data_IF_603969516618
#
_entry.id   IF_603969516618
#
_cell.length_a   1.000
_cell.length_b   1.000
_cell.length_c   1.000
_cell.angle_alpha   90.00
_cell.angle_beta   90.00
_cell.angle_gamma   90.00
#
_symmetry.space_group_name_H-M   'P 1'
#
loop_
_entity.id
_entity.type
_entity.pdbx_description
1 polymer ?
#
# COMPACT_ATOMS: atom_id res chain seq x y z
N UNK A 1 -8.01 2.88 -17.18
CA UNK A 1 -8.32 1.58 -16.54
C UNK A 1 -7.68 1.40 -15.13
N UNK A 2 -6.14 1.26 -14.54
CA UNK A 2 -5.59 1.17 -13.53
C UNK A 2 -6.88 1.91 -12.46
N UNK A 3 -7.03 3.22 -12.70
CA UNK A 3 -7.78 3.90 -11.70
C UNK A 3 -9.44 3.63 -11.25
N UNK A 4 -10.21 3.28 -12.27
CA UNK A 4 -11.20 2.63 -12.43
C UNK A 4 -11.08 1.50 -11.39
N UNK A 5 -10.12 0.49 -11.55
CA UNK A 5 -10.06 -0.63 -10.98
C UNK A 5 -10.05 -0.37 -9.33
N UNK A 6 -8.52 0.52 -8.98
CA UNK A 6 -8.45 0.85 -8.16
C UNK A 6 -9.71 1.76 -7.16
N UNK A 7 -10.14 2.81 -7.80
CA UNK A 7 -11.94 2.87 -7.30
C UNK A 7 -12.69 1.64 -7.20
N UNK A 8 -12.95 1.16 -7.53
CA UNK A 8 -13.54 0.06 -7.68
C UNK A 8 -13.73 -1.02 -6.52
N UNK A 9 -12.29 -1.10 -6.73
CA UNK A 9 -11.81 -2.53 -5.59
C UNK A 9 -11.83 -3.72 -6.58
N UNK A 10 -10.90 -3.52 -7.57
CA UNK A 10 -11.02 -4.62 -8.03
C UNK A 10 -9.12 -5.44 -7.54
N UNK A 11 -9.21 -5.65 -6.79
CA UNK A 11 -8.58 -6.22 -5.96
C UNK A 11 -7.77 -7.11 -6.70
N UNK A 12 -8.19 -8.15 -7.80
CA UNK A 12 -7.73 -8.91 -8.42
C UNK A 12 -6.80 -8.43 -9.85
N UNK A 13 -7.29 -7.19 -10.24
CA UNK A 13 -6.93 -6.10 -10.86
C UNK A 13 -5.26 -5.79 -10.43
N UNK A 14 -4.91 -5.88 -9.36
CA UNK A 14 -3.94 -4.80 -8.49
C UNK A 14 -2.94 -6.52 -8.15
N UNK A 15 -3.23 -7.43 -8.16
CA UNK A 15 -2.82 -8.87 -7.87
C UNK A 15 -2.24 -9.33 -9.15
N UNK A 16 -3.31 -9.47 -10.31
CA UNK A 16 -2.54 -9.61 -11.50
C UNK A 16 -1.52 -9.07 -12.35
N UNK A 17 -1.56 -7.65 -11.91
CA UNK A 17 -0.42 -6.64 -12.24
C UNK A 17 0.62 -6.87 -11.49
N UNK A 18 0.69 -7.26 -10.21
CA UNK A 18 1.74 -7.39 -9.50
C UNK A 18 3.21 -7.64 -10.18
N UNK A 19 4.24 -7.29 -9.73
CA UNK A 19 5.68 -7.82 -10.17
C UNK A 19 5.88 -8.86 -8.61
N UNK A 20 6.11 -9.70 -9.14
CA UNK A 20 6.62 -10.59 -7.89
C UNK A 20 8.15 -10.47 -7.72
N UNK A 21 8.65 -10.65 -6.20
CA UNK A 21 9.81 -10.56 -5.95
C UNK A 21 10.15 -11.68 -5.27
N UNK A 22 11.43 -12.51 -5.46
CA UNK A 22 12.15 -13.67 -4.61
C UNK A 22 13.22 -13.51 -3.38
N UNK A 23 13.30 -13.88 -2.68
CA UNK A 23 14.20 -13.55 -1.55
C UNK A 23 14.46 -15.02 -0.88
N UNK A 24 15.97 -15.46 -0.73
CA UNK A 24 16.14 -16.28 -0.60
C UNK A 24 16.83 -16.08 1.20
N UNK A 25 16.17 -17.17 1.84
CA UNK A 25 16.14 -17.16 3.20
C UNK A 25 17.58 -17.64 3.90
N UNK A 26 18.17 -16.88 4.99
CA UNK A 26 19.35 -16.69 5.48
C UNK A 26 19.33 -17.64 6.92
N UNK A 27 18.10 -18.25 7.10
CA UNK A 27 17.79 -18.81 8.19
C UNK A 27 17.50 -18.54 9.02
N UNK A 28 18.11 -17.27 9.99
CA UNK A 28 18.39 -16.74 11.26
C UNK A 28 17.55 -15.21 11.31
N UNK A 29 16.42 -15.12 10.38
CA UNK A 29 15.26 -14.12 10.64
C UNK A 29 14.67 -14.30 11.78
N UNK A 30 14.38 -12.61 12.54
CA UNK A 30 13.48 -13.18 13.62
C UNK A 30 11.99 -12.83 13.39
N UNK A 31 12.35 -11.66 12.03
CA UNK A 31 10.67 -11.25 11.37
C UNK A 31 10.73 -11.36 9.69
N UNK A 32 9.77 -10.88 9.20
CA UNK A 32 9.25 -10.49 8.07
C UNK A 32 8.98 -12.63 7.66
N UNK A 33 9.27 -12.49 6.23
CA UNK A 33 8.42 -13.61 5.04
C UNK A 33 9.51 -14.85 5.30
N UNK A 34 11.05 -14.72 6.37
CA UNK A 34 12.14 -15.31 6.35
C UNK A 34 12.03 -16.33 7.86
N UNK A 35 11.10 -15.39 8.75
CA UNK A 35 10.85 -15.82 10.11
C UNK A 35 10.31 -17.42 10.59
N UNK A 36 11.38 -18.13 10.42
CA UNK A 36 11.39 -19.38 11.09
C UNK A 36 11.36 -20.74 9.52
N UNK A 37 11.83 -20.12 8.80
CA UNK A 37 12.10 -20.69 7.67
C UNK A 37 13.75 -21.28 7.42
N UNK A 38 14.25 -22.15 6.86
CA UNK A 38 15.27 -22.75 6.46
C UNK A 38 16.45 -22.08 5.56
N UNK A 39 17.87 -22.03 5.94
CA UNK A 39 18.46 -21.25 5.19
C UNK A 39 18.44 -21.69 3.75
N UNK A 40 18.59 -21.07 2.89
CA UNK A 40 18.59 -21.61 1.38
C UNK A 40 17.30 -21.24 1.04
N UNK A 41 16.06 -21.64 1.62
CA UNK A 41 14.72 -21.63 1.12
C UNK A 41 14.03 -20.00 0.11
N UNK A 42 13.35 -20.19 -0.74
CA UNK A 42 13.16 -19.43 -1.55
C UNK A 42 11.52 -19.03 -0.93
N UNK A 43 11.52 -17.38 -0.83
CA UNK A 43 10.00 -16.77 -1.00
C UNK A 43 10.01 -16.52 -1.53
N UNK A 44 8.33 -16.56 -2.78
CA UNK A 44 8.31 -15.46 -3.61
C UNK A 44 6.17 -14.71 -3.20
N UNK A 45 6.23 -13.62 -4.06
CA UNK A 45 5.15 -13.51 -4.10
C UNK A 45 5.48 -11.52 -3.97
N UNK A 46 3.89 -10.83 -3.54
CA UNK A 46 4.11 -9.24 -3.77
C UNK A 46 4.42 -9.03 -3.21
N UNK A 47 5.46 -8.03 -3.16
CA UNK A 47 6.15 -6.96 -2.28
C UNK A 47 5.40 -5.73 -1.14
N UNK A 48 4.88 -5.96 0.52
CA UNK A 48 4.57 -5.19 0.61
C UNK A 48 4.95 -4.24 1.41
N UNK A 49 4.44 -3.19 2.71
CA UNK A 49 5.41 -2.22 2.72
C UNK A 49 6.48 -2.52 3.75
N UNK A 50 7.85 -1.47 3.31
CA UNK A 50 9.26 -2.10 4.56
C UNK A 50 9.66 -3.79 3.58
N UNK A 51 9.30 -4.26 2.42
CA UNK A 51 9.35 -6.13 2.39
C UNK A 51 11.03 -5.80 2.52
N UNK A 52 11.97 -5.06 2.59
CA UNK A 52 13.49 -5.16 2.18
C UNK A 52 13.33 -5.05 3.64
N UNK A 53 12.87 -4.86 4.67
CA UNK A 53 13.03 -5.60 6.14
C UNK A 53 12.76 -6.39 6.84
N UNK A 54 13.01 -6.24 8.26
CA UNK A 54 12.27 -7.48 9.16
C UNK A 54 10.96 -7.37 9.43
N UNK A 55 10.50 -5.90 9.26
CA UNK A 55 9.06 -5.64 9.61
C UNK A 55 8.24 -5.79 8.41
N UNK A 56 8.58 -5.90 7.41
CA UNK A 56 8.14 -5.94 5.38
C UNK A 56 7.59 -7.66 5.63
N UNK A 57 7.01 -7.42 4.86
CA UNK A 57 6.19 -8.69 4.08
C UNK A 57 6.25 -8.87 2.71
N UNK A 58 6.55 -10.54 2.37
CA UNK A 58 6.08 -10.91 0.91
C UNK A 58 5.06 -11.90 0.99
N UNK A 59 3.71 -10.87 0.19
CA UNK A 59 2.43 -11.80 0.45
C UNK A 59 2.16 -12.59 -0.69
N UNK A 60 1.48 -13.72 -0.25
CA UNK A 60 0.86 -15.08 -1.45
C UNK A 60 0.07 -13.54 -2.37
N UNK A 61 -0.66 -14.11 -3.68
CA UNK A 61 -1.51 -13.05 -3.99
C UNK A 61 -2.71 -13.52 -3.45
N UNK A 62 -3.11 -14.31 -2.73
CA UNK A 62 -4.40 -14.41 -1.80
C UNK A 62 -4.43 -13.50 -0.37
N UNK A 63 -3.18 -13.35 0.10
CA UNK A 63 -2.69 -13.03 1.66
C UNK A 63 -2.97 -11.63 1.16
N UNK A 64 -2.58 -10.92 0.10
CA UNK A 64 -2.21 -9.53 -0.04
C UNK A 64 -4.09 -8.78 -0.86
N UNK A 65 -4.47 -9.90 -1.75
CA UNK A 65 -5.93 -9.94 -1.84
C UNK A 65 -6.79 -9.61 -0.23
N UNK A 66 -6.23 -10.30 0.49
CA UNK A 66 -7.04 -10.41 1.39
C UNK A 66 -6.81 -8.88 1.95
N UNK A 67 -5.47 -8.68 2.33
CA UNK A 67 -5.22 -7.02 2.98
C UNK A 67 -5.74 -5.90 2.32
N UNK A 68 -5.86 -6.15 0.80
CA UNK A 68 -6.61 -4.91 0.58
C UNK A 68 -8.00 -5.11 0.53
N UNK A 69 -8.42 -6.12 0.76
CA UNK A 69 -9.97 -6.16 1.31
C UNK A 69 -10.54 -5.60 3.06
N UNK A 70 -9.82 -6.02 3.38
CA UNK A 70 -9.42 -5.35 4.83
C UNK A 70 -9.48 -4.01 5.02
N UNK A 71 -8.77 -3.71 3.98
CA UNK A 71 -8.35 -1.63 3.99
C UNK A 71 -9.52 -1.32 3.47
N UNK A 72 -10.68 -1.89 2.54
CA UNK A 72 -11.64 -1.28 1.84
C UNK A 72 -12.61 -1.16 3.39
N UNK A 73 -12.59 -2.48 3.72
CA UNK A 73 -13.89 -2.86 5.18
C UNK A 73 -13.44 -2.41 6.23
N UNK A 74 -12.29 -1.82 6.82
CA UNK A 74 -11.68 -0.93 7.88
C UNK A 74 -12.37 0.33 7.86
N UNK A 75 -12.66 0.87 6.26
CA UNK A 75 -13.07 2.18 6.05
C UNK A 75 -14.25 2.64 6.77
N UNK A 76 -14.27 3.67 7.48
CA UNK A 76 -15.52 4.50 7.91
C UNK A 76 -15.80 5.67 7.10
N UNK A 77 -16.63 5.22 6.23
CA UNK A 77 -17.53 6.55 5.30
C UNK A 77 -18.30 7.79 5.96
N UNK A 78 -18.52 6.80 6.71
CA UNK A 78 -19.65 8.17 7.65
C UNK A 78 -19.13 9.00 8.75
N UNK A 79 -17.23 8.93 8.97
CA UNK A 79 -16.90 9.62 9.63
C UNK A 79 -16.14 10.43 9.24
N UNK A 80 -15.72 12.07 9.76
CA UNK A 80 -14.93 12.95 9.26
C UNK A 80 -13.92 13.20 10.15
N UNK A 81 -13.01 13.61 9.69
CA UNK A 81 -11.94 14.58 10.11
C UNK A 81 -11.58 15.76 9.27
N UNK A 82 -10.78 17.16 9.28
CA UNK A 82 -10.27 17.78 9.06
C UNK A 82 -9.71 17.55 7.44
N UNK A 83 -9.65 16.65 7.51
CA UNK A 83 -9.21 16.09 6.39
C UNK A 83 -10.38 15.73 5.37
N UNK A 84 -11.37 15.68 5.75
CA UNK A 84 -12.81 15.17 4.92
C UNK A 84 -13.68 13.62 5.67
N UNK A 85 -14.14 13.30 4.73
CA UNK A 85 -15.09 12.35 5.33
C UNK A 85 -13.74 10.53 5.28
N UNK A 86 -14.19 9.94 6.07
CA UNK A 86 -13.09 8.54 6.36
C UNK A 86 -13.22 7.57 4.97
N UNK A 87 -13.95 7.78 4.11
CA UNK A 87 -13.87 6.94 3.23
C UNK A 87 -12.57 6.98 2.62
N UNK A 88 -12.42 5.55 1.68
CA UNK A 88 -11.57 5.16 0.72
C UNK A 88 -11.56 6.13 -0.28
N UNK A 89 -10.63 7.17 -0.34
CA UNK A 89 -10.08 8.39 -1.31
C UNK A 89 -8.76 8.23 -2.27
N UNK A 90 -9.04 7.90 -3.07
CA UNK A 90 -7.91 7.54 -4.28
C UNK A 90 -7.42 9.24 -4.74
N UNK A 91 -6.25 9.39 -4.03
CA UNK A 91 -5.16 10.43 -4.87
C UNK A 91 -3.94 10.23 -5.25
N UNK A 92 -3.88 10.82 -6.67
CA UNK A 92 -2.65 10.01 -7.31
C UNK A 92 -1.28 11.05 -6.87
N UNK A 93 -0.28 10.66 -7.05
CA UNK A 93 0.96 11.27 -6.53
C UNK A 93 1.97 11.22 -7.76
N UNK A 94 2.53 12.52 -8.52
CA UNK A 94 3.09 12.26 -9.76
C UNK A 94 4.04 11.74 -9.75
N UNK A 95 4.48 11.51 -11.36
CA UNK A 95 5.36 10.19 -11.48
C UNK A 95 6.73 10.87 -11.39
N UNK A 96 7.28 9.64 -10.60
CA UNK A 96 9.14 9.47 -10.25
C UNK A 96 10.00 9.07 -11.57
N UNK A 97 10.90 9.81 -12.28
CA UNK A 97 11.68 9.17 -12.82
C UNK A 97 12.26 7.99 -12.05
N UNK A 98 12.46 6.60 -13.33
CA UNK A 98 13.49 5.43 -12.53
C UNK A 98 14.22 5.75 -14.10
N UNK A 99 15.17 5.05 -13.63
CA UNK A 99 16.31 3.64 -14.49
C UNK A 99 14.90 3.38 -15.80
N UNK A 100 13.90 2.38 -15.36
CA UNK A 100 13.25 1.85 -16.73
C UNK A 100 11.91 2.55 -16.97
N UNK A 101 11.70 3.83 -16.56
CA UNK A 101 11.04 4.21 -16.52
C UNK A 101 10.50 5.67 -15.99
N UNK A 102 9.10 5.48 -15.39
CA UNK A 102 7.95 6.47 -14.65
C UNK A 102 7.69 5.29 -13.92
N UNK A 103 7.89 5.39 -12.39
CA UNK A 103 6.46 4.96 -11.43
C UNK A 103 5.82 6.10 -10.55
N UNK A 104 4.93 5.54 -10.38
CA UNK A 104 3.66 6.60 -10.57
C UNK A 104 2.96 6.03 -9.16
N UNK A 105 2.65 7.21 -7.91
CA UNK A 105 2.49 6.48 -6.47
C UNK A 105 0.65 6.80 -6.76
N UNK A 106 -0.16 5.92 -6.00
CA UNK A 106 -1.68 6.50 -5.59
C UNK A 106 -1.81 6.03 -4.38
N UNK A 107 -2.39 7.06 -3.72
CA UNK A 107 -2.64 7.31 -2.14
C UNK A 107 -4.09 6.76 -2.26
N UNK A 108 -3.86 6.00 -1.09
CA UNK A 108 -5.59 5.80 -0.48
C UNK A 108 -5.46 6.52 0.82
N UNK A 109 -6.50 6.87 1.16
CA UNK A 109 -6.79 7.18 2.64
C UNK A 109 -8.27 7.02 2.98
N UNK A 110 -8.15 6.55 4.69
CA UNK A 110 -9.56 5.96 5.18
C UNK A 110 -9.20 6.30 7.11
N UNK A 111 -10.34 6.89 7.60
CA UNK A 111 -10.54 6.65 8.91
C UNK A 111 -10.62 4.99 9.52
N UNK A 112 -9.88 4.24 10.45
CA UNK A 112 -10.15 3.10 10.91
C UNK A 112 -9.95 3.14 12.29
N UNK A 113 -10.51 1.96 12.76
CA UNK A 113 -10.67 1.89 14.49
C UNK A 113 -10.24 0.35 14.25
N UNK A 114 -8.84 0.10 13.63
CA UNK A 114 -8.35 -0.91 13.42
C UNK A 114 -7.03 -1.06 12.61
N UNK A 115 -5.91 -1.64 13.20
CA UNK A 115 -5.09 -1.81 12.43
C UNK A 115 -5.23 -3.15 11.17
N UNK A 116 -5.65 -2.75 10.26
CA UNK A 116 -5.95 -3.08 9.22
C UNK A 116 -4.77 -4.63 9.07
N UNK A 117 -3.71 -4.36 9.21
CA UNK A 117 -2.81 -5.82 8.88
C UNK A 117 -3.09 -6.41 9.98
N UNK A 118 -3.21 -6.42 10.98
CA UNK A 118 -3.51 -7.31 12.47
C UNK A 118 -4.86 -7.23 12.79
N UNK A 119 -5.70 -6.75 12.36
CA UNK A 119 -6.96 -6.95 13.03
C UNK A 119 -7.25 -5.89 14.53
N UNK A 120 -6.19 -5.67 14.97
CA UNK A 120 -6.27 -5.29 16.44
C UNK A 120 -6.87 -3.54 16.58
N UNK A 121 -7.81 -3.48 17.51
CA UNK A 121 -8.95 -2.63 17.32
C UNK A 121 -8.44 -1.46 18.17
N UNK A 122 -7.96 -0.09 18.07
CA UNK A 122 -7.59 1.12 18.57
C UNK A 122 -8.55 1.80 19.12
N UNK A 123 -8.36 2.36 20.36
CA UNK A 123 -9.10 2.45 21.35
C UNK A 123 -9.86 4.01 20.54
N UNK A 124 -8.78 5.08 19.69
CA UNK A 124 -9.44 6.21 18.83
C UNK A 124 -9.40 5.93 17.41
N UNK A 125 -10.63 6.07 16.56
CA UNK A 125 -10.53 6.20 15.42
C UNK A 125 -8.50 6.98 14.43
N UNK A 126 -8.48 6.48 13.46
CA UNK A 126 -7.36 7.35 13.11
C UNK A 126 -7.35 7.36 11.64
N UNK A 127 -6.71 8.30 10.67
CA UNK A 127 -7.00 8.62 9.79
C UNK A 127 -5.38 7.62 8.94
N UNK A 128 -5.35 6.51 8.25
CA UNK A 128 -4.21 5.59 7.34
C UNK A 128 -4.66 6.35 6.09
N UNK A 129 -2.84 6.26 5.47
CA UNK A 129 -3.16 6.51 4.45
C UNK A 129 -1.71 5.33 3.45
N UNK A 130 -2.35 4.94 2.49
CA UNK A 130 -1.23 3.45 1.73
C UNK A 130 -0.94 3.96 0.36
N UNK A 131 0.20 4.13 0.24
CA UNK A 131 1.06 4.50 -0.93
C UNK A 131 1.37 3.45 -1.87
N UNK A 132 0.82 3.38 -2.88
CA UNK A 132 0.63 2.17 -4.05
C UNK A 132 1.52 2.71 -5.01
N UNK A 133 2.87 1.66 -5.36
CA UNK A 133 3.82 2.01 -6.37
C UNK A 133 3.76 1.59 -7.47
N UNK A 134 2.90 2.17 -9.07
CA UNK A 134 2.89 1.43 -10.00
C UNK A 134 4.00 2.09 -11.37
N UNK A 135 4.37 1.32 -12.43
CA UNK A 135 4.82 1.77 -13.74
C UNK A 135 4.34 1.33 -14.96
N UNK A 136 4.69 1.91 -15.58
CA UNK A 136 4.64 1.09 -16.99
C UNK A 136 5.78 0.48 -18.12
N UNK A 137 5.51 -0.54 -18.00
CA UNK A 137 6.69 -1.77 -18.88
C UNK A 137 6.36 -1.79 -20.54
N UNK A 138 5.55 -0.87 -21.41
CA UNK A 138 5.03 -1.04 -22.19
C UNK A 138 4.12 -1.88 -22.73
N UNK A 139 3.75 -3.00 -21.72
CA UNK A 139 3.14 -3.74 -22.35
C UNK A 139 2.13 -3.49 -21.17
N UNK A 140 2.22 -2.94 -20.23
CA UNK A 140 0.50 -2.07 -19.47
C UNK A 140 1.49 -2.08 -18.25
N UNK A 141 0.46 -1.47 -17.52
CA UNK A 141 0.71 -1.06 -15.47
C UNK A 141 0.97 -2.21 -14.80
N UNK A 142 1.85 -2.12 -13.85
CA UNK A 142 2.41 -2.99 -13.50
C UNK A 142 2.47 -2.36 -11.95
N UNK A 143 2.15 -3.71 -10.84
CA UNK A 143 2.03 -2.72 -9.59
C UNK A 143 4.03 -3.95 -8.63
N UNK A 144 4.06 -2.15 -8.47
CA UNK A 144 5.62 -2.73 -7.62
C UNK A 144 5.63 -2.79 -6.41
N UNK A 145 4.49 -2.95 -5.60
CA UNK A 145 4.36 -3.10 -4.09
C UNK A 145 3.53 -1.57 -3.40
N UNK A 146 3.68 -1.54 -1.97
CA UNK A 146 2.79 -0.55 -1.39
C UNK A 146 3.74 -0.53 -0.09
N UNK A 147 3.43 1.03 -0.08
CA UNK A 147 4.24 1.54 1.57
C UNK A 147 2.57 1.72 2.40
N UNK A 148 2.71 1.43 3.39
CA UNK A 148 1.52 1.91 4.36
C UNK A 148 2.28 3.01 5.57
N UNK A 149 1.88 4.17 5.96
CA UNK A 149 1.98 5.15 6.30
C UNK A 149 0.18 5.20 7.65
N UNK A 150 0.75 4.22 8.90
CA UNK A 150 -0.20 4.14 9.76
C UNK A 150 0.31 4.59 11.17
N UNK A 151 0.43 6.08 11.28
CA UNK A 151 0.00 6.86 12.12
C UNK A 151 -0.40 8.17 11.58
N UNK A 152 -1.03 9.00 12.47
CA UNK A 152 -2.03 9.61 12.26
C UNK A 152 -0.75 11.56 11.84
N UNK A 153 0.52 10.82 12.49
CA UNK A 153 1.30 12.39 11.72
C UNK A 153 1.87 11.73 10.72
N UNK A 154 2.31 10.58 10.83
CA UNK A 154 2.87 10.47 9.25
C UNK A 154 2.02 10.53 7.94
N UNK A 155 0.95 10.23 8.33
CA UNK A 155 -0.51 10.17 7.27
C UNK A 155 -0.67 11.70 7.35
N UNK A 156 -0.73 12.61 8.02
CA UNK A 156 -1.03 14.25 7.75
C UNK A 156 0.37 14.49 7.30
N UNK A 157 1.77 13.98 7.20
CA UNK A 157 2.08 15.04 6.32
C UNK A 157 2.15 14.79 5.03
N UNK A 158 1.47 13.33 4.70
CA UNK A 158 1.10 13.20 3.28
C UNK A 158 0.17 13.84 2.83
N UNK A 159 -1.31 13.68 3.49
CA UNK A 159 -2.45 14.45 3.42
C UNK A 159 -1.82 16.34 3.44
N UNK A 160 -1.21 16.92 3.89
CA UNK A 160 -1.07 17.93 3.69
C UNK A 160 -0.31 18.11 2.60
N UNK A 161 0.40 17.44 1.98
CA UNK A 161 1.36 17.88 0.67
C UNK A 161 2.73 18.40 1.26
N UNK A 162 2.88 18.10 3.04
CA UNK A 162 4.06 18.87 3.21
C UNK A 162 5.18 17.77 3.71
N UNK A 163 5.38 16.62 2.99
CA UNK A 163 6.19 16.08 3.58
C UNK A 163 7.85 15.86 1.73
N UNK A 164 8.78 15.98 2.60
CA UNK A 164 9.91 16.04 1.95
C UNK A 164 9.85 14.52 0.62
N UNK A 165 8.82 13.90 0.61
CA UNK A 165 9.04 12.83 -0.39
C UNK A 165 7.65 13.12 -1.34
N UNK A 166 6.53 14.42 -0.37
CA UNK A 166 5.58 14.60 -1.15
C UNK A 166 5.44 15.54 -2.50
N UNK A 167 5.74 14.80 -3.56
CA UNK A 167 6.10 15.78 -4.48
C UNK A 167 5.05 17.01 -4.91
N UNK A 168 4.97 17.97 -5.48
CA UNK A 168 4.35 19.00 -5.74
C UNK A 168 3.24 19.19 -6.00
N UNK A 169 2.49 18.34 -6.27
CA UNK A 169 0.93 18.09 -6.78
C UNK A 169 -0.06 16.77 -6.67
N UNK A 170 -0.62 17.39 -5.43
CA UNK A 170 -1.96 16.78 -4.35
C UNK A 170 -3.17 17.12 -5.29
N UNK A 171 -3.42 16.30 -6.69
CA UNK A 171 -4.73 15.95 -7.34
C UNK A 171 -5.69 15.54 -6.72
N UNK A 172 -6.65 16.03 -5.99
CA UNK A 172 -7.84 15.13 -5.63
C UNK A 172 -8.27 14.34 -6.92
N UNK A 173 -8.63 13.28 -7.60
CA UNK A 173 -9.29 12.40 -8.34
C UNK A 173 -10.84 13.08 -8.33
N UNK A 174 -11.40 13.12 -9.51
CA UNK A 174 -12.55 13.62 -9.67
C UNK A 174 -13.60 12.90 -10.12
N UNK A 175 -14.22 12.89 -8.57
CA UNK A 175 -15.51 11.29 -8.59
C UNK A 175 -16.30 11.35 -9.69
#
# INVERSE_FOLDING_TARGET
MLMYALASGDTGFVVDRADRVSVTCEGIEQAGPCSGVAAGEVRSGIPGSAWRSDAGGIFSDEDYAMNLSRYREASRPELSDEYGTGALRLFALGSMARQDGRAYEVITTSITNQYPSTGYSVSEPFREAHVFYFHHNGAGWRFDGEKAAAASITAVDWLSGTCSQCYDYWEPWPS
#
